data_IF_596239051781
#
_entry.id   IF_596239051781
#
_cell.length_a   1.000
_cell.length_b   1.000
_cell.length_c   1.000
_cell.angle_alpha   90.00
_cell.angle_beta   90.00
_cell.angle_gamma   90.00
#
_symmetry.space_group_name_H-M   'P 1'
#
loop_
_entity.id
_entity.type
_entity.pdbx_description
1 polymer ?
#
# COMPACT_ATOMS: atom_id res chain seq x y z
N UNK A 1 3.44 -5.73 22.97
CA UNK A 1 2.24 -5.34 22.01
C UNK A 1 2.91 -4.67 20.68
N UNK A 2 3.90 -3.66 21.08
CA UNK A 2 4.22 -2.73 19.92
C UNK A 2 5.27 -3.53 18.87
N UNK A 3 6.33 -4.23 19.66
CA UNK A 3 7.33 -5.30 18.90
C UNK A 3 6.58 -6.52 18.09
N UNK A 4 5.50 -6.66 18.54
CA UNK A 4 4.83 -8.07 17.40
C UNK A 4 3.77 -6.97 16.32
N UNK A 5 3.56 -5.99 16.76
CA UNK A 5 2.42 -5.46 16.11
C UNK A 5 2.82 -4.49 14.66
N UNK A 6 3.94 -4.00 14.62
CA UNK A 6 4.23 -3.15 14.25
C UNK A 6 5.69 -3.12 13.62
N UNK A 7 5.93 -4.05 13.06
CA UNK A 7 7.94 -4.03 12.69
C UNK A 7 8.05 -2.95 12.26
N UNK A 8 6.93 -2.39 11.03
CA UNK A 8 7.22 -0.90 10.39
C UNK A 8 7.25 0.50 10.81
N UNK A 9 6.06 0.53 11.63
CA UNK A 9 4.92 1.42 12.28
C UNK A 9 5.59 1.64 13.52
N UNK A 10 6.59 1.04 14.43
CA UNK A 10 7.19 1.52 15.33
C UNK A 10 7.88 2.72 15.59
N UNK A 11 8.85 2.38 14.29
CA UNK A 11 9.77 3.60 14.04
C UNK A 11 9.50 4.74 13.55
N UNK A 12 7.90 4.77 12.56
CA UNK A 12 6.92 5.92 12.01
C UNK A 12 6.59 6.46 13.45
N UNK A 13 5.85 6.10 14.29
CA UNK A 13 5.13 6.53 15.45
C UNK A 13 6.37 7.22 16.83
N UNK A 14 7.60 6.57 16.48
CA UNK A 14 8.76 7.25 17.49
C UNK A 14 9.09 8.31 17.08
N UNK A 15 9.19 8.59 15.83
CA UNK A 15 9.58 9.83 14.61
C UNK A 15 8.48 10.76 14.37
N UNK A 16 7.22 10.35 14.83
CA UNK A 16 5.85 11.20 14.28
C UNK A 16 5.11 11.45 15.89
N UNK A 17 6.16 10.97 16.89
CA UNK A 17 5.73 11.00 18.56
C UNK A 17 4.97 12.04 18.88
N UNK A 18 5.79 13.65 18.55
CA UNK A 18 4.67 15.12 18.37
C UNK A 18 3.84 15.51 17.38
N UNK A 19 3.13 14.32 16.60
CA UNK A 19 2.55 14.68 15.85
C UNK A 19 0.96 15.04 16.21
N UNK A 20 0.51 16.46 16.49
CA UNK A 20 -0.37 16.87 16.94
C UNK A 20 -2.06 16.39 16.52
N UNK A 21 -1.97 15.62 15.03
CA UNK A 21 -2.44 14.80 14.70
C UNK A 21 -3.38 13.17 15.28
N UNK A 22 -1.92 13.07 15.75
CA UNK A 22 -1.96 11.25 16.24
C UNK A 22 -3.47 11.21 16.93
N UNK A 23 -3.55 12.12 18.10
CA UNK A 23 -4.76 11.97 18.85
C UNK A 23 -6.11 11.50 18.36
N UNK A 24 -6.36 12.64 17.17
CA UNK A 24 -8.11 12.07 16.05
C UNK A 24 -8.11 10.96 15.67
N UNK A 25 -6.98 10.26 15.91
CA UNK A 25 -7.23 8.68 14.97
C UNK A 25 -7.11 8.02 16.25
N UNK A 26 -6.81 7.94 17.74
CA UNK A 26 -6.34 6.94 18.56
C UNK A 26 -7.73 7.01 19.44
N UNK A 27 -8.36 5.97 19.55
CA UNK A 27 -9.38 5.50 20.71
C UNK A 27 -8.96 5.01 21.72
N UNK A 28 -8.68 5.61 22.82
CA UNK A 28 -8.24 4.90 24.61
C UNK A 28 -9.41 4.77 25.43
N UNK A 29 -10.26 4.72 25.20
CA UNK A 29 -11.40 3.76 25.56
C UNK A 29 -11.69 2.58 26.02
N UNK A 30 -11.02 1.74 25.77
CA UNK A 30 -10.79 0.23 25.87
C UNK A 30 -9.60 -0.14 24.69
N UNK A 31 -9.28 -1.62 25.62
CA UNK A 31 -7.87 -2.26 25.00
C UNK A 31 -8.62 -2.47 23.23
N UNK A 32 -9.66 -3.11 22.58
CA UNK A 32 -9.83 -3.40 21.65
C UNK A 32 -10.15 -2.18 20.94
N UNK A 33 -10.56 -1.25 21.04
CA UNK A 33 -10.75 0.16 20.93
C UNK A 33 -9.59 0.48 19.70
N UNK A 34 -8.56 0.77 21.36
CA UNK A 34 -7.07 1.08 20.77
C UNK A 34 -6.55 0.52 20.00
N UNK A 35 -6.93 -0.99 20.28
CA UNK A 35 -6.02 -2.21 19.19
C UNK A 35 -6.14 -1.17 17.61
N UNK A 36 -7.89 -1.29 17.39
CA UNK A 36 -8.35 -1.24 16.09
C UNK A 36 -7.66 0.31 15.68
N UNK A 37 -8.18 1.69 16.66
CA UNK A 37 -7.65 3.17 16.43
C UNK A 37 -6.52 2.80 16.28
N UNK A 38 -5.28 2.68 16.75
CA UNK A 38 -3.83 2.46 16.41
C UNK A 38 -3.55 1.58 14.80
N UNK A 39 -4.72 1.22 14.24
CA UNK A 39 -3.87 0.90 13.09
C UNK A 39 -4.56 2.08 12.08
N UNK A 40 -5.45 2.54 12.14
CA UNK A 40 -5.53 3.92 11.45
C UNK A 40 -5.02 4.55 11.98
N UNK A 41 -4.16 5.34 12.51
CA UNK A 41 -3.35 5.99 13.65
C UNK A 41 -1.94 5.64 12.48
N UNK A 42 -1.59 4.51 12.50
CA UNK A 42 -0.09 4.21 12.03
C UNK A 42 -0.37 4.69 10.01
N UNK A 43 -1.62 3.94 10.00
CA UNK A 43 -1.57 4.27 8.42
C UNK A 43 -1.40 5.41 8.00
N UNK A 44 -2.51 6.85 8.46
CA UNK A 44 -2.34 8.29 8.36
C UNK A 44 -1.33 8.68 9.10
N UNK A 45 -0.83 8.11 9.91
CA UNK A 45 0.94 8.82 9.72
C UNK A 45 1.67 8.40 8.41
N UNK A 46 1.79 7.58 8.09
CA UNK A 46 2.25 6.82 7.01
C UNK A 46 2.13 7.97 5.98
N UNK A 47 0.86 8.80 5.60
CA UNK A 47 0.44 9.84 4.90
C UNK A 47 0.52 11.10 5.39
N UNK A 48 0.69 11.39 6.71
CA UNK A 48 1.30 12.77 7.23
C UNK A 48 3.19 12.93 7.02
N UNK A 49 3.79 11.66 7.14
CA UNK A 49 5.04 11.60 6.89
C UNK A 49 5.70 12.46 5.36
N UNK A 50 4.75 12.02 4.09
CA UNK A 50 4.95 12.49 2.99
C UNK A 50 3.94 13.84 2.57
N UNK A 51 3.60 14.35 3.32
CA UNK A 51 2.30 15.53 3.40
C UNK A 51 3.57 16.63 4.51
N UNK A 52 3.94 16.49 5.25
CA UNK A 52 5.00 17.41 5.66
C UNK A 52 6.24 17.72 4.54
N UNK A 53 6.00 18.85 4.35
CA UNK A 53 7.14 19.65 3.17
C UNK A 53 8.60 20.17 3.76
N UNK A 54 8.36 19.94 5.44
CA UNK A 54 10.03 19.66 5.81
C UNK A 54 10.72 18.54 5.72
N UNK A 55 9.93 17.00 5.48
CA UNK A 55 10.46 16.40 5.51
C UNK A 55 10.99 15.46 3.64
N UNK A 56 9.45 15.88 3.18
CA UNK A 56 9.43 15.33 1.70
C UNK A 56 8.29 16.74 0.67
N UNK A 57 8.66 16.38 -0.90
CA UNK A 57 7.92 17.47 -1.60
C UNK A 57 6.92 16.76 -2.70
N UNK A 58 5.80 16.76 -2.38
CA UNK A 58 4.90 15.95 -3.23
C UNK A 58 5.22 15.86 -4.42
N UNK A 59 4.23 14.55 -5.22
CA UNK A 59 4.84 14.02 -6.42
C UNK A 59 6.74 14.36 -6.70
N UNK A 60 7.61 14.31 -6.44
CA UNK A 60 8.97 14.03 -6.51
C UNK A 60 9.66 12.93 -5.60
N UNK A 61 9.30 12.49 -4.42
CA UNK A 61 9.55 11.67 -4.24
C UNK A 61 8.65 11.23 -2.91
N UNK A 62 9.29 9.80 -2.66
CA UNK A 62 8.37 9.24 -1.63
C UNK A 62 9.06 8.49 -0.47
N UNK A 63 8.32 8.35 0.93
CA UNK A 63 9.24 7.70 2.16
C UNK A 63 8.28 5.95 2.23
N UNK A 64 9.15 5.13 2.42
CA UNK A 64 7.86 3.68 2.92
C UNK A 64 9.16 3.41 4.12
N UNK A 65 8.19 2.80 4.83
CA UNK A 65 8.60 1.92 6.47
C UNK A 65 7.83 0.47 6.14
N UNK A 66 9.51 -0.22 5.83
CA UNK A 66 9.42 -1.48 5.06
C UNK A 66 9.09 -2.32 6.37
N UNK A 67 10.13 -2.19 7.35
CA UNK A 67 10.15 -3.55 8.57
C UNK A 67 10.91 -2.14 9.81
N UNK A 68 11.53 -3.25 10.60
CA UNK A 68 11.68 -2.39 11.82
C UNK A 68 13.48 -1.94 11.69
N UNK A 69 13.90 -2.52 10.72
CA UNK A 69 15.25 -1.91 10.07
C UNK A 69 15.50 -1.38 9.23
N UNK A 70 14.45 -1.65 7.93
CA UNK A 70 14.33 -0.84 6.75
C UNK A 70 13.62 0.33 6.37
N UNK A 71 14.00 1.62 6.23
CA UNK A 71 13.41 2.20 5.96
C UNK A 71 14.20 3.48 4.45
N UNK A 72 13.28 3.58 3.42
CA UNK A 72 12.93 4.22 2.30
C UNK A 72 12.94 5.50 1.88
N UNK A 73 13.22 6.66 2.64
CA UNK A 73 12.91 8.19 2.99
C UNK A 73 12.87 9.47 1.78
N UNK A 74 13.46 8.45 0.98
CA UNK A 74 13.86 9.72 -0.30
C UNK A 74 13.52 9.02 -1.81
N UNK A 75 12.44 8.27 -2.06
CA UNK A 75 12.62 7.29 -3.58
C UNK A 75 11.96 8.39 -4.12
N UNK A 76 12.99 8.37 -5.28
CA UNK A 76 12.24 9.42 -6.33
C UNK A 76 11.22 8.75 -7.37
N UNK A 77 10.05 9.69 -7.34
CA UNK A 77 8.61 9.32 -8.20
C UNK A 77 8.99 9.66 -9.67
N UNK A 78 9.20 11.11 -9.46
CA UNK A 78 9.28 11.95 -11.35
C UNK A 78 8.27 12.44 -11.42
N UNK A 79 7.20 12.36 -10.34
CA UNK A 79 6.09 13.09 -10.83
C UNK A 79 5.22 11.35 -11.62
N UNK A 80 4.95 12.05 -12.61
CA UNK A 80 3.48 10.99 -13.36
C UNK A 80 2.42 11.50 -14.33
N UNK A 81 1.46 10.92 -13.88
CA UNK A 81 0.43 11.32 -14.93
C UNK A 81 -1.08 10.72 -13.75
N UNK A 82 -2.45 11.70 -13.57
CA UNK A 82 -3.31 11.09 -12.62
C UNK A 82 -3.57 9.77 -12.78
N UNK A 83 -3.49 8.85 -11.70
CA UNK A 83 -4.06 7.54 -11.51
C UNK A 83 -5.69 7.29 -11.76
N UNK A 84 -6.32 8.56 -12.06
CA UNK A 84 -7.72 7.94 -12.26
C UNK A 84 -7.31 7.62 -14.01
N UNK A 85 -6.38 7.83 -14.85
CA UNK A 85 -6.46 7.24 -15.83
C UNK A 85 -5.87 5.39 -16.40
N UNK A 86 -5.97 5.08 -15.25
CA UNK A 86 -5.59 3.30 -14.38
C UNK A 86 -7.66 3.24 -14.82
N UNK A 87 -8.46 3.30 -14.62
CA UNK A 87 -9.75 3.36 -14.49
C UNK A 87 -10.57 2.42 -15.70
N UNK A 88 -10.16 3.05 -17.09
CA UNK A 88 -10.34 1.87 -18.23
C UNK A 88 -9.75 0.92 -18.19
N UNK A 89 -8.63 0.47 -17.45
CA UNK A 89 -8.38 -1.00 -17.31
C UNK A 89 -8.92 -1.77 -16.08
N UNK A 90 -9.88 -1.45 -15.20
CA UNK A 90 -10.78 -2.04 -14.13
C UNK A 90 -11.97 -2.22 -15.14
N UNK A 91 -12.21 -3.27 -15.27
CA UNK A 91 -13.24 -4.39 -16.12
C UNK A 91 -14.66 -4.81 -15.23
N UNK A 92 -14.26 -4.85 -13.85
CA UNK A 92 -14.76 -6.01 -12.86
C UNK A 92 -15.54 -4.91 -11.61
N UNK A 93 -16.10 -5.03 -11.13
CA UNK A 93 -16.55 -4.35 -9.81
C UNK A 93 -16.12 -4.58 -8.33
N UNK A 94 -14.93 -5.35 -8.27
CA UNK A 94 -14.28 -5.93 -6.76
C UNK A 94 -13.67 -4.74 -5.86
N UNK A 95 -13.63 -3.81 -7.01
CA UNK A 95 -13.06 -2.51 -5.95
C UNK A 95 -13.78 -1.34 -6.18
N UNK A 96 -14.94 -1.51 -6.55
CA UNK A 96 -15.65 0.16 -6.82
C UNK A 96 -15.55 1.36 -5.58
N UNK A 97 -16.16 0.47 -4.49
CA UNK A 97 -15.89 1.75 -3.64
C UNK A 97 -14.74 2.53 -3.41
N UNK A 98 -13.44 1.66 -3.90
CA UNK A 98 -12.39 2.24 -3.58
C UNK A 98 -12.25 3.19 -4.47
N UNK A 99 -12.75 2.65 -6.09
CA UNK A 99 -12.65 3.07 -7.69
C UNK A 99 -12.98 4.51 -7.00
N UNK A 100 -14.20 4.83 -6.34
CA UNK A 100 -14.74 6.28 -6.22
C UNK A 100 -13.84 7.18 -5.33
N UNK A 101 -13.53 6.34 -4.61
CA UNK A 101 -12.57 7.29 -3.56
C UNK A 101 -11.35 7.29 -4.14
N UNK A 102 -10.59 6.63 -4.70
CA UNK A 102 -9.14 6.80 -5.04
C UNK A 102 -9.56 7.19 -7.04
N UNK A 103 -10.01 6.93 -7.72
CA UNK A 103 -10.12 6.92 -9.08
C UNK A 103 -10.83 8.25 -9.17
N UNK A 104 -12.01 8.13 -9.57
CA UNK A 104 -13.06 8.84 -9.36
C UNK A 104 -13.28 10.00 -9.15
N UNK A 105 -13.28 10.10 -7.61
CA UNK A 105 -12.94 11.78 -6.87
C UNK A 105 -11.99 12.75 -7.77
N UNK A 106 -12.69 14.10 -7.69
CA UNK A 106 -11.89 15.10 -8.36
C UNK A 106 -10.59 15.53 -7.73
N UNK A 107 -10.35 15.06 -6.80
CA UNK A 107 -9.17 15.53 -6.31
C UNK A 107 -8.37 13.84 -6.12
N UNK A 108 -8.66 13.29 -5.34
CA UNK A 108 -8.14 12.01 -5.01
C UNK A 108 -7.65 11.19 -6.67
N UNK A 109 -8.65 11.33 -7.75
CA UNK A 109 -8.29 10.85 -8.84
C UNK A 109 -7.02 11.54 -9.38
N UNK A 110 -6.56 12.76 -9.23
CA UNK A 110 -5.32 13.55 -9.78
C UNK A 110 -4.24 13.13 -9.21
N UNK A 111 -4.10 12.58 -8.22
CA UNK A 111 -2.88 12.04 -7.61
C UNK A 111 -2.23 11.24 -8.05
N UNK A 112 -0.57 11.51 -8.37
CA UNK A 112 0.37 10.45 -9.51
C UNK A 112 0.88 9.27 -8.98
N UNK A 113 1.81 9.05 -9.43
CA UNK A 113 2.53 7.69 -8.79
C UNK A 113 2.61 7.84 -7.01
N UNK A 114 3.09 8.95 -6.73
CA UNK A 114 3.36 9.39 -5.07
C UNK A 114 1.81 8.81 -4.54
N UNK A 115 0.85 9.81 -4.63
CA UNK A 115 -0.35 8.86 -4.24
C UNK A 115 -1.01 7.29 -4.83
N UNK A 116 -0.52 6.59 -5.68
CA UNK A 116 -0.68 5.24 -5.82
C UNK A 116 0.22 4.56 -4.74
N UNK A 117 1.38 4.88 -4.77
CA UNK A 117 2.42 4.20 -3.50
C UNK A 117 1.79 4.73 -2.59
N UNK A 118 1.55 5.95 -1.89
CA UNK A 118 1.33 6.34 -0.83
C UNK A 118 0.42 5.61 -0.12
N UNK A 119 -0.93 4.92 -0.76
CA UNK A 119 -1.82 4.38 -0.32
C UNK A 119 -1.82 3.08 0.04
N UNK A 120 -0.84 2.43 -0.77
CA UNK A 120 0.18 1.32 -0.81
C UNK A 120 0.77 1.23 0.29
N UNK A 121 1.69 2.16 0.64
CA UNK A 121 2.47 1.74 1.54
C UNK A 121 1.74 1.86 3.32
N UNK A 122 1.06 3.02 3.57
CA UNK A 122 0.00 2.80 4.44
C UNK A 122 -1.15 1.32 4.48
N UNK A 123 -1.71 1.00 3.39
CA UNK A 123 -1.86 -0.57 4.04
C UNK A 123 -0.95 -1.63 4.45
N UNK A 124 -0.02 -1.56 3.58
CA UNK A 124 1.34 -2.44 4.03
C UNK A 124 1.90 -2.04 5.71
N UNK A 125 1.92 -0.90 6.30
CA UNK A 125 1.68 -0.71 7.76
C UNK A 125 0.50 -0.60 8.47
N UNK A 126 -0.40 -1.00 7.99
CA UNK A 126 -1.70 -1.27 8.61
C UNK A 126 -1.94 -2.55 8.72
N UNK A 127 -1.84 -3.75 7.56
CA UNK A 127 -2.57 -4.93 7.45
C UNK A 127 -1.77 -5.34 8.35
N UNK A 128 -0.46 -5.63 8.30
CA UNK A 128 0.45 -6.57 9.09
C UNK A 128 0.30 -6.68 10.76
N UNK A 129 -0.70 -5.48 11.07
CA UNK A 129 -0.29 -4.58 12.48
C UNK A 129 -2.32 -5.55 13.13
N UNK A 130 -3.33 -5.22 12.35
CA UNK A 130 -4.45 -6.11 12.58
C UNK A 130 -4.60 -7.45 11.93
N UNK A 131 -3.14 -8.05 11.04
CA UNK A 131 -3.08 -9.50 11.41
C UNK A 131 -2.65 -9.91 12.56
N UNK A 132 -1.95 -9.48 13.06
CA UNK A 132 -0.96 -10.02 14.35
C UNK A 132 -1.97 -10.01 15.41
N UNK A 133 -2.47 -9.35 15.81
CA UNK A 133 -3.85 -8.72 16.66
C UNK A 133 -5.29 -8.91 16.01
N UNK A 134 -5.83 -9.64 15.38
CA UNK A 134 -7.19 -10.01 14.59
C UNK A 134 -7.95 -10.14 15.56
N UNK A 135 -8.23 -10.68 16.39
CA UNK A 135 -8.75 -11.56 18.02
C UNK A 135 -9.59 -9.92 18.65
N UNK A 136 -9.00 -9.08 18.56
CA UNK A 136 -9.26 -7.27 18.66
C UNK A 136 -9.87 -6.25 17.98
N UNK A 137 -10.26 -7.03 16.33
CA UNK A 137 -10.42 -6.25 15.68
C UNK A 137 -11.94 -6.31 15.64
N UNK A 138 -13.15 -5.51 15.62
CA UNK A 138 -14.09 -5.39 16.02
C UNK A 138 -14.84 -4.49 14.65
N UNK A 139 -14.49 -4.07 13.81
CA UNK A 139 -14.93 -3.26 12.37
C UNK A 139 -15.62 -2.47 12.63
N UNK A 140 -15.10 -1.35 13.28
CA UNK A 140 -14.99 0.40 13.38
C UNK A 140 -14.20 0.69 12.26
N UNK A 141 -13.12 -0.05 11.73
CA UNK A 141 -11.89 0.77 10.83
C UNK A 141 -10.58 -0.02 10.25
N UNK A 142 -10.55 -1.18 10.99
CA UNK A 142 -9.32 -2.14 10.66
C UNK A 142 -9.86 -3.02 9.69
N UNK A 143 -10.96 -3.49 9.40
CA UNK A 143 -11.85 -4.89 9.16
C UNK A 143 -11.39 -4.64 7.22
N UNK A 144 -11.17 -3.71 6.74
CA UNK A 144 -10.78 -3.62 5.60
C UNK A 144 -9.20 -3.14 4.79
N UNK A 145 -8.21 -4.02 5.94
CA UNK A 145 -7.14 -4.18 5.71
C UNK A 145 -6.41 -4.68 4.39
N UNK A 146 -7.36 -5.62 4.18
CA UNK A 146 -6.86 -6.69 3.35
C UNK A 146 -7.56 -6.04 1.44
N UNK A 147 -8.98 -5.52 1.64
CA UNK A 147 -9.30 -4.94 0.73
C UNK A 147 -7.85 -3.77 0.09
N UNK A 148 -7.67 -2.99 1.23
CA UNK A 148 -7.08 -1.58 0.99
C UNK A 148 -5.52 -2.01 0.53
N UNK A 149 -4.76 -3.03 1.13
CA UNK A 149 -3.53 -3.78 0.66
C UNK A 149 -3.68 -4.30 -0.78
N UNK A 150 -4.86 -5.17 -1.01
CA UNK A 150 -4.97 -6.00 -1.95
C UNK A 150 -5.33 -5.45 -3.29
N UNK A 151 -6.54 -4.16 -3.42
CA UNK A 151 -6.40 -2.69 -4.35
C UNK A 151 -5.82 -2.21 -4.86
N UNK A 152 -4.58 -1.40 -3.48
CA UNK A 152 -3.81 -0.44 -4.03
C UNK A 152 -2.56 -1.53 -4.99
N UNK A 153 -2.58 -2.54 -4.36
CA UNK A 153 -1.59 -2.88 -5.52
C UNK A 153 -1.49 -3.12 -6.56
N UNK A 154 -3.32 -3.77 -6.83
CA UNK A 154 -4.14 -3.93 -8.08
C UNK A 154 -3.58 -2.56 -9.02
N UNK A 155 -3.90 -1.15 -8.23
CA UNK A 155 -3.61 0.18 -8.60
C UNK A 155 -2.36 0.32 -9.03
N UNK A 156 -1.34 0.05 -8.46
CA UNK A 156 0.07 0.10 -8.56
C UNK A 156 0.59 -0.58 -9.70
N UNK A 157 -0.08 -2.23 -10.24
CA UNK A 157 0.26 -2.93 -11.08
C UNK A 157 -0.48 -2.15 -12.66
N UNK A 158 -1.55 -1.92 -12.36
CA UNK A 158 -2.37 -0.89 -13.48
C UNK A 158 -1.37 0.14 -13.95
N UNK A 159 -1.53 1.23 -13.25
CA UNK A 159 -0.68 2.53 -13.24
C UNK A 159 0.82 2.08 -13.93
N UNK A 160 1.45 0.93 -13.69
CA UNK A 160 2.66 0.60 -14.68
C UNK A 160 2.25 0.58 -15.60
N UNK A 161 1.22 -0.36 -16.21
CA UNK A 161 0.71 -0.89 -17.22
C UNK A 161 0.27 0.59 -18.28
N UNK A 162 -0.38 1.07 -17.96
CA UNK A 162 -0.31 2.71 -18.30
C UNK A 162 0.59 3.66 -18.93
N UNK A 163 1.27 3.89 -17.18
CA UNK A 163 3.12 4.40 -17.42
C UNK A 163 3.67 3.91 -19.10
N UNK A 164 4.06 2.62 -19.15
CA UNK A 164 4.49 1.66 -20.43
C UNK A 164 3.84 1.99 -21.61
N UNK A 165 2.39 2.16 -21.55
CA UNK A 165 1.50 2.14 -23.07
C UNK A 165 1.01 3.22 -23.15
N UNK A 166 1.15 4.62 -22.48
CA UNK A 166 0.36 5.76 -22.84
C UNK A 166 1.67 7.05 -22.52
N UNK A 167 2.65 6.50 -21.59
CA UNK A 167 3.52 7.28 -20.96
C UNK A 167 4.84 6.83 -21.42
N UNK A 168 5.51 6.46 -22.16
CA UNK A 168 6.93 5.99 -22.87
C UNK A 168 8.01 6.67 -21.91
N UNK A 169 8.15 7.68 -22.04
CA UNK A 169 8.97 8.86 -21.81
C UNK A 169 8.96 8.58 -20.21
N UNK A 170 8.15 8.74 -19.60
CA UNK A 170 7.85 8.60 -18.34
C UNK A 170 8.67 7.46 -17.78
N UNK A 171 7.68 6.43 -18.20
CA UNK A 171 8.32 4.94 -18.06
C UNK A 171 9.46 4.90 -17.94
N UNK A 172 10.59 5.22 -18.78
CA UNK A 172 11.82 5.42 -19.34
C UNK A 172 12.66 5.68 -18.09
N UNK A 173 12.18 6.77 -17.29
CA UNK A 173 12.26 7.69 -16.57
C UNK A 173 12.73 6.76 -15.29
N UNK A 174 10.92 6.37 -15.18
CA UNK A 174 10.93 5.21 -13.69
C UNK A 174 11.45 4.20 -13.62
N UNK A 175 11.85 3.33 -14.92
CA UNK A 175 12.61 2.47 -14.82
C UNK A 175 14.04 1.81 -14.95
N UNK A 176 14.66 3.62 -15.30
CA UNK A 176 15.95 3.65 -14.75
C UNK A 176 15.88 4.19 -13.59
N UNK A 177 15.04 3.91 -12.31
CA UNK A 177 15.09 5.00 -10.93
C UNK A 177 15.42 3.59 -10.18
N UNK A 178 16.67 3.28 -9.74
CA UNK A 178 16.98 1.80 -9.27
C UNK A 178 16.28 1.73 -7.77
N UNK A 179 16.07 2.69 -6.88
CA UNK A 179 15.26 2.87 -5.70
C UNK A 179 14.10 2.24 -5.66
N UNK A 180 13.26 2.98 -7.08
CA UNK A 180 11.71 3.07 -7.15
C UNK A 180 11.59 1.84 -7.50
N UNK A 181 12.32 0.68 -8.55
CA UNK A 181 12.38 -0.91 -8.93
C UNK A 181 12.46 -1.29 -7.72
N UNK A 182 13.33 -1.14 -6.73
CA UNK A 182 13.19 -2.01 -5.31
C UNK A 182 12.14 -1.98 -4.63
N UNK A 183 11.67 -0.57 -4.39
CA UNK A 183 10.76 -0.08 -3.79
C UNK A 183 9.42 -0.51 -4.09
N UNK A 184 8.73 -0.97 -5.29
CA UNK A 184 7.97 -1.54 -6.25
C UNK A 184 7.73 -2.78 -5.88
N UNK A 185 9.30 -3.63 -6.21
CA UNK A 185 9.16 -5.23 -5.84
C UNK A 185 9.06 -5.30 -4.52
N UNK A 186 9.34 -4.61 -3.33
CA UNK A 186 9.39 -4.89 -1.96
C UNK A 186 7.73 -4.66 -1.63
N UNK A 187 7.32 -3.61 -1.77
CA UNK A 187 5.63 -3.79 -1.62
C UNK A 187 5.10 -4.27 -2.30
N UNK A 188 5.23 -5.28 -3.55
CA UNK A 188 4.77 -6.53 -4.42
C UNK A 188 4.67 -7.44 -3.62
N UNK A 189 5.87 -8.10 -3.06
CA UNK A 189 6.53 -9.33 -2.10
C UNK A 189 5.89 -8.89 -0.94
N UNK A 190 5.59 -7.74 0.05
CA UNK A 190 5.44 -7.77 1.52
C UNK A 190 3.84 -7.96 1.42
N UNK A 191 3.30 -7.23 -0.21
CA UNK A 191 1.71 -7.34 -0.33
C UNK A 191 1.40 -8.95 0.10
N UNK A 192 2.03 -9.94 -1.64
CA UNK A 192 1.73 -10.52 -1.61
C UNK A 192 1.92 -11.56 -0.08
N UNK A 193 3.17 -11.63 0.63
CA UNK A 193 3.57 -12.05 2.26
C UNK A 193 1.75 -12.01 3.21
N UNK A 194 1.95 -10.54 3.22
CA UNK A 194 0.82 -10.74 4.24
C UNK A 194 -0.46 -10.86 3.73
N UNK A 195 -1.39 -10.63 2.13
CA UNK A 195 -2.53 -11.24 2.13
C UNK A 195 -2.90 -12.92 2.07
N UNK A 196 -1.27 -13.38 2.11
CA UNK A 196 -1.40 -14.95 2.33
C UNK A 196 -1.60 -15.18 4.38
N UNK A 197 -1.06 -14.44 4.82
CA UNK A 197 -0.81 -14.24 6.49
C UNK A 197 -2.20 -14.25 7.27
N UNK A 198 -2.76 -12.83 6.06
CA UNK A 198 -4.39 -12.70 7.06
C UNK A 198 -5.13 -13.67 6.15
N UNK A 199 -5.11 -14.33 5.13
CA UNK A 199 -6.54 -15.24 4.86
C UNK A 199 -6.99 -15.84 5.67
N UNK A 200 -6.55 -16.61 6.70
CA UNK A 200 -7.35 -17.00 7.68
C UNK A 200 -8.81 -16.44 8.42
N UNK A 201 -8.27 -15.08 8.21
CA UNK A 201 -8.92 -14.13 8.90
C UNK A 201 -9.53 -13.20 7.99
N UNK A 202 -10.07 -13.58 6.82
CA UNK A 202 -10.40 -12.61 5.55
C UNK A 202 -11.73 -12.19 6.04
N UNK A 203 -13.16 -13.21 6.94
CA UNK A 203 -14.18 -12.55 7.67
C UNK A 203 -13.48 -11.20 8.85
N UNK A 204 -13.02 -10.83 8.88
CA UNK A 204 -12.43 -9.79 10.19
C UNK A 204 -11.56 -9.04 9.80
N UNK A 205 -10.72 -9.31 9.08
CA UNK A 205 -9.85 -8.39 8.40
C UNK A 205 -9.91 -8.02 6.99
N UNK A 206 -10.65 -8.21 5.74
CA UNK A 206 -11.12 -7.81 4.69
C UNK A 206 -12.61 -8.45 5.02
N UNK A 207 -13.17 -7.75 3.47
CA UNK A 207 -14.75 -7.89 2.52
C UNK A 207 -14.39 -9.13 1.90
N UNK A 208 -15.61 -9.54 1.88
CA UNK A 208 -15.87 -10.67 0.67
C UNK A 208 -15.04 -10.87 -0.64
N UNK A 209 -14.98 -9.65 -1.35
CA UNK A 209 -14.25 -9.67 -2.51
C UNK A 209 -12.52 -9.59 -2.46
N UNK A 210 -11.48 -9.72 -0.72
CA UNK A 210 -10.67 -9.21 -0.79
C UNK A 210 -9.59 -10.40 -1.36
N UNK A 211 -9.94 -12.10 -1.51
CA UNK A 211 -9.31 -12.70 -2.13
C UNK A 211 -9.32 -12.76 -3.57
N UNK A 212 -10.60 -12.52 -4.00
CA UNK A 212 -10.85 -11.94 -5.91
C UNK A 212 -10.04 -11.06 -6.14
N UNK A 213 -9.50 -9.53 -5.61
CA UNK A 213 -9.37 -9.13 -5.57
C UNK A 213 -7.55 -9.41 -5.73
N UNK A 214 -7.30 -9.87 -4.84
CA UNK A 214 -6.13 -10.64 -4.56
C UNK A 214 -5.58 -11.31 -6.02
N UNK A 215 -6.40 -12.01 -6.64
CA UNK A 215 -6.46 -12.87 -7.60
C UNK A 215 -5.84 -12.07 -8.86
N UNK A 216 -6.67 -11.18 -8.99
CA UNK A 216 -6.06 -10.17 -10.12
C UNK A 216 -5.04 -9.60 -9.91
N UNK A 217 -4.52 -9.18 -9.17
CA UNK A 217 -2.91 -9.04 -9.15
C UNK A 217 -1.90 -9.81 -9.91
N UNK A 218 -2.19 -11.13 -9.60
CA UNK A 218 -1.39 -12.69 -10.32
C UNK A 218 -1.85 -12.28 -11.68
N UNK A 219 -2.83 -11.99 -12.20
CA UNK A 219 -2.97 -12.08 -13.55
C UNK A 219 -1.26 -11.71 -14.65
N UNK A 220 -0.92 -12.63 -15.94
CA UNK A 220 0.03 -12.82 -15.90
C UNK A 220 0.53 -11.60 -17.07
N UNK A 221 -0.50 -10.35 -17.48
CA UNK A 221 -0.51 -9.05 -17.67
C UNK A 221 0.41 -8.19 -16.20
N UNK A 222 -0.28 -8.34 -15.11
CA UNK A 222 0.01 -7.84 -13.95
C UNK A 222 1.69 -8.20 -13.53
N UNK A 223 1.37 -9.47 -13.57
CA UNK A 223 3.47 -10.07 -13.66
C UNK A 223 4.31 -9.67 -14.29
N UNK A 224 3.74 -9.43 -15.75
CA UNK A 224 4.56 -9.18 -16.61
C UNK A 224 5.31 -7.91 -16.27
N UNK A 225 4.54 -6.45 -15.96
CA UNK A 225 4.94 -5.46 -16.23
C UNK A 225 5.69 -5.43 -14.48
N UNK A 226 5.35 -6.25 -13.68
CA UNK A 226 6.07 -6.00 -12.59
C UNK A 226 7.92 -6.59 -12.54
N UNK A 227 7.87 -7.80 -13.27
CA UNK A 227 8.83 -8.53 -13.69
C UNK A 227 10.08 -7.42 -14.91
N UNK A 228 9.22 -6.45 -15.61
CA UNK A 228 10.15 -5.98 -16.87
C UNK A 228 10.39 -4.60 -15.96
N UNK A 229 9.21 -4.02 -15.20
CA UNK A 229 9.60 -2.62 -14.65
C UNK A 229 11.11 -2.97 -13.38
N UNK A 230 10.90 -3.83 -12.70
CA UNK A 230 11.82 -4.02 -11.65
C UNK A 230 12.86 -4.74 -12.18
N UNK A 231 12.85 -5.29 -13.29
CA UNK A 231 13.95 -6.56 -13.75
C UNK A 231 14.26 -7.60 -12.79
N UNK A 232 13.16 -8.25 -12.38
CA UNK A 232 13.56 -9.45 -11.58
C UNK A 232 12.42 -10.52 -11.57
N UNK A 233 12.40 -11.85 -11.66
CA UNK A 233 11.66 -12.78 -11.81
C UNK A 233 10.73 -12.98 -10.23
N UNK A 234 9.65 -13.30 -10.61
CA UNK A 234 8.67 -13.79 -9.36
C UNK A 234 8.11 -14.70 -9.45
N UNK A 235 8.65 -15.43 -8.21
CA UNK A 235 8.19 -17.13 -8.30
C UNK A 235 7.36 -16.64 -7.45
N UNK A 236 5.96 -17.92 -8.31
CA UNK A 236 4.47 -18.11 -8.23
C UNK A 236 3.87 -19.07 -7.90
N UNK A 237 4.96 -20.08 -7.36
CA UNK A 237 4.71 -21.94 -7.47
C UNK A 237 4.21 -22.23 -5.70
N UNK A 238 4.00 -21.21 -4.61
CA UNK A 238 3.75 -21.28 -3.47
C UNK A 238 3.24 -19.62 -3.59
N UNK A 239 1.71 -19.73 -3.10
CA UNK A 239 1.37 -18.72 -2.14
C UNK A 239 1.81 -18.29 -1.04
N UNK A 240 2.99 -19.21 -0.30
CA UNK A 240 3.89 -18.93 0.49
C UNK A 240 4.64 -17.86 0.63
N UNK A 241 5.51 -17.62 -0.54
CA UNK A 241 6.57 -16.66 -0.53
C UNK A 241 7.11 -16.30 -2.02
N UNK A 242 6.52 -15.58 -2.49
CA UNK A 242 7.30 -14.62 -3.96
C UNK A 242 8.08 -14.18 -2.95
N UNK A 243 9.64 -15.13 -3.69
CA UNK A 243 10.92 -14.66 -3.42
C UNK A 243 11.33 -13.98 -5.08
N UNK A 244 11.68 -12.54 -4.76
CA UNK A 244 12.39 -12.50 -5.86
C UNK A 244 13.65 -13.42 -5.97
N UNK A 245 14.14 -13.87 -7.43
CA UNK A 245 15.45 -14.33 -7.48
C UNK A 245 16.72 -13.25 -7.87
#
# INVERSE_FOLDING_TARGET
>A
MYQRRWPSGEKLAIAQAKDKYWDQFVNKRSFEGFAESMMVAIHEETHMWDLDPSRTTWDVSIAAWINGSQQATQVPVHGGFPRKEILPLIKDRLTASMDNTYLRDATQGTYRLQGVLAEQNAGLTGLPAVTVVHEYIKGVGASNARDIAATNLRYLLLYLRVAKTKHPEYWARIKAEPKLRELVLTQFLRTAYWLEKSAPYTGVVGGPDADKITATNYAPENIAILEEFTGRTVRKDAQKHCTAD
#
